data_IF_749616883927
#
_entry.id   IF_749616883927
#
_cell.length_a   1.000
_cell.length_b   1.000
_cell.length_c   1.000
_cell.angle_alpha   90.00
_cell.angle_beta   90.00
_cell.angle_gamma   90.00
#
_symmetry.space_group_name_H-M   'P 1'
#
loop_
_entity.id
_entity.type
_entity.pdbx_description
1 polymer ?
#
# COMPACT_ATOMS: atom_id res chain seq x y z
N UNK A 1 -2.90 23.71 19.31
CA UNK A 1 -1.81 23.04 18.55
C UNK A 1 -1.96 21.67 17.65
N UNK A 2 -0.98 21.61 16.89
CA UNK A 2 -1.55 20.43 16.13
C UNK A 2 -0.44 19.54 16.80
N UNK A 3 -1.14 17.74 16.45
CA UNK A 3 -0.22 16.78 17.01
C UNK A 3 1.18 16.76 16.45
N UNK A 4 2.30 16.00 17.12
CA UNK A 4 3.43 15.57 17.00
C UNK A 4 3.30 14.04 16.00
N UNK A 5 3.17 13.97 14.54
CA UNK A 5 2.89 12.87 13.99
C UNK A 5 4.85 11.89 13.21
N UNK A 6 5.16 11.02 13.40
CA UNK A 6 6.23 10.31 12.56
C UNK A 6 5.55 9.68 11.03
N UNK A 7 5.87 9.79 10.47
CA UNK A 7 6.13 8.95 9.16
C UNK A 7 7.30 8.30 8.83
N UNK A 8 7.18 7.36 8.44
CA UNK A 8 8.23 6.24 8.79
C UNK A 8 8.53 5.60 7.55
N UNK A 9 9.30 5.74 5.97
CA UNK A 9 8.91 5.49 4.72
C UNK A 9 8.73 6.82 3.32
N UNK A 10 9.13 7.41 2.77
CA UNK A 10 9.41 8.55 2.31
C UNK A 10 8.93 7.87 0.75
N UNK A 11 8.12 7.39 0.52
CA UNK A 11 7.37 6.81 -0.84
C UNK A 11 6.69 7.70 -1.00
N UNK A 12 5.91 7.57 -2.31
CA UNK A 12 4.70 7.89 -2.39
C UNK A 12 3.44 8.25 -1.40
N UNK A 13 3.01 7.09 -0.67
CA UNK A 13 2.23 6.76 0.17
C UNK A 13 2.45 8.11 1.95
N UNK A 14 3.98 7.73 2.18
CA UNK A 14 4.44 8.14 3.18
C UNK A 14 4.41 9.46 2.79
N UNK A 15 4.74 10.32 1.96
CA UNK A 15 4.93 11.44 1.37
C UNK A 15 3.47 12.15 1.41
N UNK A 16 2.68 11.49 0.99
CA UNK A 16 1.10 11.97 1.11
C UNK A 16 0.40 12.31 2.49
N UNK A 17 0.69 11.19 3.05
CA UNK A 17 0.09 11.17 4.72
C UNK A 17 1.04 12.14 5.18
N UNK A 18 2.00 12.64 5.25
CA UNK A 18 3.04 13.24 5.95
C UNK A 18 2.32 15.09 5.67
N UNK A 19 2.06 14.70 3.83
CA UNK A 19 1.17 16.24 3.37
C UNK A 19 0.22 16.53 4.09
N UNK A 20 -0.72 15.64 3.70
CA UNK A 20 -2.12 15.50 4.39
C UNK A 20 -2.05 16.24 5.94
N UNK A 21 -1.42 15.34 6.62
CA UNK A 21 -1.22 16.09 8.49
C UNK A 21 -0.65 17.34 8.22
N UNK A 22 0.42 17.74 7.83
CA UNK A 22 1.09 19.31 7.37
C UNK A 22 -0.23 19.97 7.12
N UNK A 23 -0.93 19.96 6.15
CA UNK A 23 -2.23 20.42 5.92
C UNK A 23 -3.25 20.80 7.01
N UNK A 24 -3.36 19.71 7.52
CA UNK A 24 -4.26 19.89 9.02
C UNK A 24 -3.97 20.52 10.15
N UNK A 25 -2.49 20.79 10.22
CA UNK A 25 -1.47 22.07 11.08
C UNK A 25 -0.89 21.24 11.82
N UNK A 26 -0.54 19.68 11.65
CA UNK A 26 -0.05 18.81 12.49
C UNK A 26 1.70 19.26 12.20
N UNK A 27 2.46 18.65 13.40
CA UNK A 27 3.92 18.89 13.50
C UNK A 27 4.38 17.45 12.76
N UNK A 28 4.67 16.88 11.64
CA UNK A 28 5.37 15.64 11.16
C UNK A 28 6.76 15.66 10.69
N UNK A 29 7.57 14.72 11.29
CA UNK A 29 8.62 14.15 11.19
C UNK A 29 8.60 12.94 9.49
N UNK A 30 9.36 12.93 8.77
CA UNK A 30 9.10 12.18 7.78
C UNK A 30 10.98 11.62 7.54
N UNK A 31 10.59 10.29 7.80
CA UNK A 31 11.65 9.31 7.99
C UNK A 31 11.71 8.72 6.74
N UNK A 32 13.27 8.58 6.28
CA UNK A 32 13.84 7.56 4.97
C UNK A 32 15.26 7.83 5.23
N UNK A 33 15.72 6.37 4.66
CA UNK A 33 17.41 6.64 4.97
C UNK A 33 18.22 7.13 4.53
N UNK A 34 18.04 8.24 3.81
CA UNK A 34 18.60 9.25 3.08
C UNK A 34 18.04 10.69 3.58
N UNK A 35 17.03 11.12 4.36
CA UNK A 35 16.43 12.23 4.63
C UNK A 35 15.91 12.71 3.62
N UNK A 36 16.08 12.29 2.18
CA UNK A 36 15.12 12.56 1.16
C UNK A 36 13.81 12.09 0.18
N UNK A 37 13.19 12.79 -0.06
CA UNK A 37 11.66 12.69 -0.42
C UNK A 37 10.93 13.39 -1.00
N UNK A 38 9.69 13.34 -1.84
CA UNK A 38 9.38 14.56 -2.44
C UNK A 38 9.17 16.05 -1.42
N UNK A 39 9.11 17.00 -2.20
CA UNK A 39 8.94 18.33 -1.42
C UNK A 39 7.36 18.27 -1.10
N UNK A 40 6.82 18.35 -0.06
CA UNK A 40 5.57 18.20 0.73
C UNK A 40 5.51 19.84 1.36
N UNK A 41 4.25 19.75 0.89
CA UNK A 41 3.58 21.54 1.78
C UNK A 41 3.37 21.73 3.45
N UNK A 42 3.50 22.28 3.77
CA UNK A 42 3.62 22.71 5.31
C UNK A 42 4.95 22.14 5.91
N UNK A 43 4.51 22.04 7.17
CA UNK A 43 5.51 22.14 8.41
C UNK A 43 5.88 20.68 8.66
N UNK A 44 6.61 19.70 7.23
CA UNK A 44 7.34 18.62 7.43
C UNK A 44 8.95 18.64 7.76
N UNK A 45 9.11 17.96 8.90
CA UNK A 45 10.34 18.25 9.06
C UNK A 45 11.47 16.36 8.61
N UNK A 46 12.35 16.60 7.37
CA UNK A 46 12.94 15.54 7.23
C UNK A 46 14.04 14.97 7.77
N UNK A 47 14.12 13.69 8.53
CA UNK A 47 14.92 12.88 8.73
C UNK A 47 15.43 11.69 8.41
N UNK A 48 17.09 11.47 8.51
CA UNK A 48 17.61 10.36 8.17
C UNK A 48 17.74 9.15 9.23
N UNK A 49 17.16 8.21 8.68
CA UNK A 49 16.97 7.06 9.75
C UNK A 49 16.62 5.97 8.76
N UNK A 50 17.48 5.04 9.55
CA UNK A 50 17.07 3.05 9.24
C UNK A 50 16.23 2.95 10.32
N UNK A 51 15.12 2.61 9.13
CA UNK A 51 13.69 1.81 10.49
C UNK A 51 13.88 0.75 11.35
N UNK A 52 15.17 0.36 11.03
CA UNK A 52 15.25 -0.94 11.55
C UNK A 52 16.01 -0.76 12.86
N UNK A 53 16.79 0.49 12.88
CA UNK A 53 17.45 1.32 13.99
C UNK A 53 16.52 0.98 14.92
N UNK A 54 16.76 0.38 16.04
CA UNK A 54 15.22 0.12 17.47
C UNK A 54 15.83 1.46 18.49
N UNK A 55 16.68 2.03 18.45
CA UNK A 55 17.25 3.15 19.11
C UNK A 55 16.83 4.46 18.35
N UNK A 56 16.90 4.60 16.74
CA UNK A 56 16.71 5.96 16.47
C UNK A 56 15.64 5.78 16.12
N UNK A 57 14.64 5.08 16.11
CA UNK A 57 13.29 4.68 15.95
C UNK A 57 12.55 5.39 17.45
N UNK A 58 13.45 4.72 18.43
CA UNK A 58 12.94 5.10 19.85
C UNK A 58 12.69 6.52 19.91
N UNK A 59 13.63 7.25 19.86
CA UNK A 59 14.12 8.97 20.08
C UNK A 59 13.23 9.36 19.06
N UNK A 60 12.87 9.38 17.87
CA UNK A 60 12.02 9.86 17.25
C UNK A 60 10.45 9.71 17.28
N UNK A 61 10.45 8.28 18.05
CA UNK A 61 8.66 8.83 18.56
C UNK A 61 8.65 9.73 20.13
N UNK A 62 9.34 10.15 21.11
CA UNK A 62 8.70 10.84 21.68
C UNK A 62 8.22 11.91 21.60
N UNK A 63 7.44 11.63 22.42
CA UNK A 63 6.10 12.77 22.26
C UNK A 63 5.03 12.63 20.80
N UNK A 64 5.52 11.53 20.01
CA UNK A 64 4.50 11.27 19.15
C UNK A 64 3.32 11.12 19.39
N UNK A 65 2.19 11.79 18.96
CA UNK A 65 0.89 10.73 19.08
C UNK A 65 0.49 9.39 18.32
N UNK A 66 1.22 9.62 17.27
CA UNK A 66 1.02 8.71 15.73
C UNK A 66 1.94 8.37 15.07
N UNK A 67 2.31 7.02 15.14
CA UNK A 67 3.44 6.40 13.85
C UNK A 67 2.73 6.24 13.03
N UNK A 68 2.85 6.39 11.83
CA UNK A 68 2.61 6.08 10.07
C UNK A 68 3.87 5.19 9.88
N UNK A 69 3.75 3.97 9.44
CA UNK A 69 4.64 2.76 8.97
C UNK A 69 4.28 2.32 7.66
N UNK A 70 5.22 3.21 6.66
CA UNK A 70 4.29 3.52 5.43
C UNK A 70 6.21 2.99 4.61
N UNK A 71 6.96 1.51 5.05
CA UNK A 71 7.91 1.75 4.47
C UNK A 71 7.86 0.14 3.90
N UNK A 72 8.43 0.41 3.09
CA UNK A 72 8.29 -1.02 1.57
C UNK A 72 9.64 -0.95 1.36
N UNK A 73 10.06 -2.03 1.95
CA UNK A 73 11.85 -2.46 1.11
C UNK A 73 11.53 -3.18 -0.36
N UNK A 74 12.45 -2.94 -0.89
CA UNK A 74 12.85 -4.14 -2.17
C UNK A 74 12.31 -5.46 -1.84
N UNK A 75 11.34 -6.16 -3.30
CA UNK A 75 10.75 -7.26 -2.60
C UNK A 75 12.05 -8.64 -2.30
N UNK A 76 12.76 -8.50 -2.73
CA UNK A 76 14.14 -9.50 -2.77
C UNK A 76 14.51 -9.22 -1.39
N UNK A 77 14.48 -8.75 -0.62
CA UNK A 77 15.11 -8.08 0.58
C UNK A 77 13.99 -8.51 2.07
N UNK A 78 12.58 -8.85 1.39
CA UNK A 78 11.21 -8.53 2.65
C UNK A 78 11.88 -9.66 3.44
N UNK A 79 12.14 -10.97 3.17
CA UNK A 79 12.33 -11.74 4.35
C UNK A 79 13.56 -11.20 5.69
N UNK A 80 14.50 -10.23 4.73
CA UNK A 80 15.49 -9.97 5.58
C UNK A 80 15.56 -8.46 6.48
N UNK A 81 14.81 -7.62 5.91
CA UNK A 81 14.70 -6.29 6.23
C UNK A 81 13.18 -6.27 6.93
N UNK A 82 12.12 -7.07 6.67
CA UNK A 82 10.99 -6.61 7.10
C UNK A 82 11.04 -6.75 8.52
N UNK A 83 11.09 -8.14 9.44
CA UNK A 83 11.07 -8.00 10.90
C UNK A 83 11.78 -7.30 11.73
N UNK A 84 12.97 -7.08 11.45
CA UNK A 84 14.00 -5.73 11.94
C UNK A 84 12.99 -4.59 12.00
N UNK A 85 12.48 -4.15 10.96
CA UNK A 85 11.88 -2.90 11.08
C UNK A 85 10.59 -2.78 11.43
N UNK A 86 9.60 -3.82 11.30
CA UNK A 86 8.31 -4.38 12.45
C UNK A 86 8.52 -4.33 13.53
N UNK A 87 10.01 -4.78 13.94
CA UNK A 87 9.84 -5.28 15.87
C UNK A 87 10.09 -3.65 16.03
N UNK A 88 11.51 -2.63 15.40
CA UNK A 88 11.74 -1.86 15.79
C UNK A 88 10.28 -0.12 15.79
N UNK A 89 9.91 -0.99 15.09
CA UNK A 89 8.70 0.47 14.37
C UNK A 89 7.49 -0.04 15.92
N UNK A 90 6.88 -1.45 16.12
CA UNK A 90 6.26 -1.96 17.20
C UNK A 90 6.86 -1.56 18.48
N UNK A 91 8.00 -1.36 18.74
CA UNK A 91 8.63 -0.90 19.82
C UNK A 91 8.43 0.29 20.17
N UNK A 92 9.04 0.99 19.02
CA UNK A 92 9.17 2.60 19.10
C UNK A 92 7.54 2.93 19.84
N UNK A 93 6.44 2.35 19.15
CA UNK A 93 5.28 2.73 19.70
C UNK A 93 4.85 2.04 20.81
N UNK A 94 5.35 0.98 21.21
CA UNK A 94 4.94 0.88 22.89
C UNK A 94 5.58 1.61 23.73
N UNK A 95 6.69 1.92 23.43
CA UNK A 95 7.77 2.94 24.55
C UNK A 95 7.07 4.33 24.42
N UNK A 96 6.76 4.64 23.48
CA UNK A 96 6.28 6.19 23.27
C UNK A 96 4.21 6.36 23.74
N UNK A 97 4.09 5.19 24.07
CA UNK A 97 2.86 5.10 23.87
C UNK A 97 1.41 5.69 22.72
N UNK A 98 2.82 6.09 21.49
CA UNK A 98 1.57 5.98 20.14
C UNK A 98 0.46 5.46 19.61
N UNK A 99 -0.19 5.82 18.77
CA UNK A 99 -0.94 5.14 18.02
C UNK A 99 0.50 3.93 16.53
N UNK A 100 -0.14 3.29 16.47
CA UNK A 100 0.64 2.30 15.55
C UNK A 100 0.21 2.27 14.35
N UNK A 101 -0.12 2.80 12.97
CA UNK A 101 -0.87 2.81 11.50
C UNK A 101 0.17 1.98 10.59
N UNK A 102 -0.27 0.94 10.33
CA UNK A 102 1.12 0.11 9.26
C UNK A 102 0.03 0.24 8.24
N UNK A 103 0.86 0.58 7.20
CA UNK A 103 0.19 0.23 5.87
C UNK A 103 0.48 -0.84 5.22
N UNK A 104 -0.26 -1.92 4.57
CA UNK A 104 -0.32 -3.11 4.30
C UNK A 104 -1.20 -3.15 2.96
N UNK A 105 -0.81 -4.59 2.04
CA UNK A 105 -1.28 -5.07 1.49
C UNK A 105 -2.22 -5.81 1.59
N UNK A 106 -2.75 -7.26 0.37
CA UNK A 106 -3.41 -8.16 0.39
C UNK A 106 -2.99 -9.57 0.12
N UNK A 107 -1.48 -9.59 0.18
CA UNK A 107 -0.72 -10.77 0.11
C UNK A 107 -1.07 -11.53 1.30
N UNK A 108 -1.60 -11.09 2.52
CA UNK A 108 -1.63 -12.11 3.82
C UNK A 108 -2.91 -12.84 3.61
N UNK A 109 -3.80 -12.86 2.97
CA UNK A 109 -4.81 -13.29 2.23
C UNK A 109 -4.22 -14.41 1.33
N UNK A 110 -2.90 -14.34 0.79
CA UNK A 110 -2.17 -15.68 -0.37
C UNK A 110 -3.29 -16.20 -1.52
N UNK A 111 -2.67 -17.01 -2.28
CA UNK A 111 -3.38 -17.03 -3.85
C UNK A 111 -4.89 -18.05 -3.42
N UNK A 112 -5.29 -18.41 -2.25
CA UNK A 112 -5.79 -19.39 -2.18
C UNK A 112 -5.83 -20.82 -1.82
N UNK A 113 -6.39 -21.42 -1.11
CA UNK A 113 -6.60 -23.00 -0.34
C UNK A 113 -7.36 -22.90 0.43
N UNK A 114 -7.86 -23.97 1.55
CA UNK A 114 -8.82 -23.87 2.65
C UNK A 114 -8.66 -22.75 3.56
N UNK A 115 -9.52 -21.26 3.27
CA UNK A 115 -10.04 -20.23 3.90
C UNK A 115 -8.85 -19.44 3.43
N UNK A 116 -8.74 -18.87 1.93
CA UNK A 116 -7.83 -17.93 1.62
C UNK A 116 -8.54 -17.34 0.36
N UNK A 117 -8.06 -16.45 -0.33
CA UNK A 117 -8.65 -15.96 -0.90
C UNK A 117 -9.80 -15.91 -2.19
N UNK A 118 -9.38 -17.41 -2.71
CA UNK A 118 -10.11 -17.89 -3.85
C UNK A 118 -11.73 -18.46 -3.39
N UNK A 119 -11.74 -18.82 -2.07
CA UNK A 119 -12.73 -18.89 -1.21
C UNK A 119 -13.71 -17.96 -1.04
N UNK A 120 -13.15 -16.55 -0.55
CA UNK A 120 -13.56 -15.59 -0.03
C UNK A 120 -13.64 -14.75 -1.81
N UNK A 121 -14.81 -14.41 -2.22
CA UNK A 121 -14.62 -13.83 -2.84
C UNK A 121 -16.00 -12.38 -2.67
N UNK A 122 -16.23 -11.24 -2.74
CA UNK A 122 -14.39 -10.27 -2.62
C UNK A 122 -13.96 -10.64 -1.45
N UNK A 123 -12.58 -10.12 -1.11
CA UNK A 123 -12.17 -10.29 0.27
C UNK A 123 -12.35 -8.73 1.14
N UNK A 124 -12.74 -9.63 2.50
CA UNK A 124 -13.02 -9.04 3.29
C UNK A 124 -11.96 -8.76 4.25
N UNK A 125 -12.03 -7.54 5.69
CA UNK A 125 -11.52 -7.56 6.63
C UNK A 125 -11.32 -8.78 7.52
N UNK A 126 -12.48 -9.44 7.44
CA UNK A 126 -12.61 -10.98 8.07
C UNK A 126 -12.35 -12.02 7.16
N UNK A 127 -11.42 -11.89 6.09
CA UNK A 127 -10.84 -13.17 5.30
C UNK A 127 -9.43 -13.83 5.85
N UNK A 128 -10.03 -14.92 6.11
CA UNK A 128 -8.26 -15.51 6.62
C UNK A 128 -7.27 -15.07 6.21
N UNK A 129 -5.81 -14.91 6.91
CA UNK A 129 -4.73 -14.79 6.40
C UNK A 129 -3.75 -15.95 6.41
N UNK A 130 -4.29 -16.50 5.02
CA UNK A 130 -3.92 -18.23 4.61
C UNK A 130 -2.84 -17.82 3.65
N UNK A 131 -1.93 -17.00 3.41
CA UNK A 131 -1.06 -16.79 2.63
C UNK A 131 0.16 -18.09 3.08
N UNK A 132 0.60 -18.98 1.62
CA UNK A 132 1.58 -20.23 2.12
C UNK A 132 2.87 -19.57 1.52
N UNK A 133 2.59 -17.91 0.89
CA UNK A 133 4.48 -17.34 0.37
C UNK A 133 4.81 -16.67 1.08
N UNK A 134 6.50 -16.61 0.69
CA UNK A 134 6.84 -16.25 1.66
C UNK A 134 6.89 -14.20 2.10
N UNK A 135 6.06 -13.64 1.01
CA UNK A 135 5.93 -12.41 1.42
C UNK A 135 4.50 -12.00 2.08
N UNK A 136 3.71 -13.34 1.55
CA UNK A 136 2.12 -13.07 2.70
C UNK A 136 2.20 -13.18 4.11
N UNK A 137 3.44 -14.50 3.83
CA UNK A 137 3.27 -14.73 5.64
C UNK A 137 4.24 -13.79 6.02
N UNK A 138 4.88 -12.61 5.91
CA UNK A 138 5.74 -11.49 6.36
C UNK A 138 4.54 -10.87 6.46
N UNK A 139 3.55 -10.62 5.73
CA UNK A 139 2.58 -9.90 6.22
C UNK A 139 1.72 -9.79 7.10
N UNK A 140 1.47 -11.19 6.85
CA UNK A 140 0.25 -12.04 7.92
C UNK A 140 1.09 -11.49 9.52
N UNK A 141 2.85 -11.88 9.13
CA UNK A 141 3.16 -12.34 10.96
C UNK A 141 3.55 -10.32 11.27
N UNK A 142 3.54 -9.44 10.44
CA UNK A 142 3.49 -8.21 10.75
C UNK A 142 2.06 -7.70 11.87
N UNK A 143 0.89 -8.00 11.37
CA UNK A 143 -0.32 -7.84 11.21
C UNK A 143 -0.61 -8.96 13.04
N UNK A 144 0.08 -9.49 12.97
CA UNK A 144 -0.42 -10.75 14.03
C UNK A 144 0.69 -10.66 15.08
N UNK A 145 1.57 -9.86 15.19
CA UNK A 145 2.49 -9.32 16.03
C UNK A 145 2.26 -8.11 16.82
N UNK A 146 1.54 -6.88 15.63
CA UNK A 146 0.79 -5.65 16.50
C UNK A 146 -0.36 -6.04 16.72
N UNK A 147 -1.36 -7.22 16.38
CA UNK A 147 -2.49 -7.55 17.12
C UNK A 147 -2.02 -7.69 18.23
N UNK A 148 -1.40 -8.99 18.11
CA UNK A 148 -0.96 -9.36 19.67
C UNK A 148 -0.65 -8.75 21.27
N UNK A 149 0.07 -7.36 20.85
CA UNK A 149 0.64 -6.09 21.08
C UNK A 149 -0.60 -5.36 21.58
N UNK A 150 -1.30 -4.91 20.83
CA UNK A 150 -2.32 -4.16 21.19
C UNK A 150 -3.43 -5.05 22.18
N UNK A 151 -3.85 -6.59 21.85
CA UNK A 151 -4.87 -7.33 23.20
C UNK A 151 -3.95 -7.34 24.32
N UNK A 152 -2.69 -7.51 24.31
CA UNK A 152 -2.53 -7.26 25.56
C UNK A 152 -1.90 -6.17 26.23
N UNK A 153 -2.30 -4.46 25.49
CA UNK A 153 -2.47 -3.60 26.31
C UNK A 153 -1.35 -2.63 25.92
N UNK A 154 -0.74 -3.55 25.48
CA UNK A 154 1.11 -2.21 25.28
C UNK A 154 0.63 -1.23 24.28
N UNK A 155 -0.18 -1.68 23.19
CA UNK A 155 0.48 0.08 22.21
C UNK A 155 -1.18 -0.35 21.62
N UNK A 156 -1.52 0.79 20.92
CA UNK A 156 -2.92 0.67 19.97
C UNK A 156 -2.20 0.84 18.75
N UNK A 157 -2.84 0.14 17.88
CA UNK A 157 -2.45 -0.08 16.17
C UNK A 157 -3.85 -0.48 15.60
N UNK A 158 -3.39 0.00 14.19
CA UNK A 158 -4.40 -0.28 12.95
C UNK A 158 -3.78 -0.55 11.99
N UNK A 159 -4.40 -1.50 11.13
CA UNK A 159 -3.84 -1.79 9.42
C UNK A 159 -4.95 -1.50 8.49
N UNK A 160 -3.42 -1.22 7.63
CA UNK A 160 -4.44 -0.55 6.24
C UNK A 160 -4.20 -1.27 5.57
N UNK A 161 -4.90 -1.81 4.77
CA UNK A 161 -5.05 -2.79 3.20
C UNK A 161 -5.31 -2.04 2.30
N UNK A 162 -4.19 -2.14 1.43
CA UNK A 162 -4.94 -2.09 0.00
C UNK A 162 -4.52 -2.36 -1.10
N UNK A 163 -5.15 -2.50 -2.39
CA UNK A 163 -5.28 -3.08 -3.19
C UNK A 163 -3.79 -2.86 -3.98
N UNK A 164 -3.25 -3.25 -5.41
CA UNK A 164 -2.58 -1.91 -5.92
C UNK A 164 -2.81 -0.81 -6.56
N UNK A 165 -1.51 -0.14 -6.18
CA UNK A 165 -1.82 1.35 -6.04
C UNK A 165 -2.27 1.75 -8.32
N UNK A 166 -3.15 3.09 -7.75
CA UNK A 166 -3.46 3.57 -9.11
C UNK A 166 -3.13 5.12 -8.46
N UNK A 167 -2.37 6.26 -9.36
CA UNK A 167 -2.00 7.23 -9.56
C UNK A 167 -0.86 7.07 -9.66
N UNK A 168 -0.35 9.21 -9.05
CA UNK A 168 0.87 9.61 -10.21
C UNK A 168 1.88 8.86 -8.71
N UNK A 169 3.02 8.58 -9.65
CA UNK A 169 3.96 7.89 -8.97
C UNK A 169 3.89 6.41 -8.79
N UNK A 170 2.50 6.10 -8.75
CA UNK A 170 2.05 4.62 -7.65
C UNK A 170 3.11 3.84 -8.75
N UNK A 171 3.68 2.85 -7.85
CA UNK A 171 4.46 1.87 -7.95
C UNK A 171 3.63 0.47 -7.98
N UNK A 172 2.98 0.34 -9.23
CA UNK A 172 2.45 -0.96 -9.55
C UNK A 172 2.43 -1.79 -10.82
N UNK A 173 1.90 -2.42 -11.13
CA UNK A 173 1.45 -3.26 -12.27
C UNK A 173 1.59 -2.01 -13.47
N UNK A 174 0.33 -1.33 -12.92
CA UNK A 174 -0.33 -0.31 -13.96
C UNK A 174 0.51 1.29 -14.08
N UNK A 175 1.53 1.21 -13.25
CA UNK A 175 2.13 2.32 -12.65
C UNK A 175 2.75 3.13 -13.95
N UNK A 176 3.56 4.56 -13.51
CA UNK A 176 4.59 5.08 -14.64
C UNK A 176 5.01 4.41 -15.75
N UNK A 177 5.77 3.17 -16.21
CA UNK A 177 5.69 2.54 -17.34
C UNK A 177 4.56 2.29 -17.72
N UNK A 178 3.77 1.85 -17.73
CA UNK A 178 2.31 1.79 -18.75
C UNK A 178 1.93 3.03 -18.70
N UNK A 179 1.71 4.09 -17.91
CA UNK A 179 0.93 5.28 -18.43
C UNK A 179 1.45 6.20 -19.66
N UNK A 180 3.22 5.94 -19.39
CA UNK A 180 4.00 6.50 -20.40
C UNK A 180 3.76 6.04 -21.50
N UNK A 181 3.59 4.37 -21.62
CA UNK A 181 3.64 3.88 -22.91
C UNK A 181 2.31 4.42 -23.61
N UNK A 182 1.31 4.37 -22.89
CA UNK A 182 -0.39 4.75 -23.34
C UNK A 182 -0.18 5.97 -23.71
N UNK A 183 -0.06 7.08 -22.80
CA UNK A 183 0.64 8.45 -23.40
C UNK A 183 0.99 8.60 -24.73
N UNK A 184 2.04 7.74 -25.52
CA UNK A 184 2.86 7.35 -26.52
C UNK A 184 1.93 7.04 -28.08
N UNK A 185 0.74 6.25 -27.08
CA UNK A 185 -0.36 5.52 -27.89
C UNK A 185 0.41 4.63 -28.24
N UNK A 186 1.37 3.61 -27.61
CA UNK A 186 2.31 2.73 -27.78
C UNK A 186 1.36 1.41 -27.27
N UNK A 187 1.49 0.28 -27.49
CA UNK A 187 1.24 -1.08 -27.23
C UNK A 187 1.94 -1.60 -25.57
N UNK A 188 1.07 -1.70 -24.87
CA UNK A 188 1.34 -2.44 -23.23
C UNK A 188 1.67 -3.48 -23.11
N UNK A 189 2.62 -4.28 -22.43
CA UNK A 189 2.63 -5.46 -21.85
C UNK A 189 2.05 -5.37 -20.54
N UNK A 190 1.23 -6.05 -20.02
CA UNK A 190 0.42 -6.42 -18.52
C UNK A 190 0.91 -7.91 -17.85
N UNK A 191 0.89 -8.06 -16.68
CA UNK A 191 1.13 -9.45 -15.99
C UNK A 191 -0.24 -10.26 -16.17
N UNK A 192 -0.31 -11.44 -16.10
CA UNK A 192 -1.26 -12.45 -16.23
C UNK A 192 -2.11 -12.07 -16.99
N UNK A 193 -3.17 -12.27 -16.52
CA UNK A 193 -4.65 -11.92 -17.49
C UNK A 193 -5.19 -10.61 -17.55
N UNK A 194 -5.33 -10.13 -18.40
CA UNK A 194 -5.78 -8.65 -19.33
C UNK A 194 -7.26 -8.34 -18.93
N UNK A 195 -7.82 -9.20 -19.07
CA UNK A 195 -9.78 -9.18 -18.40
C UNK A 195 -10.32 -9.41 -17.25
N UNK A 196 -9.06 -9.87 -16.35
CA UNK A 196 -9.66 -10.42 -15.13
C UNK A 196 -10.02 -9.44 -14.18
N UNK A 197 -11.09 -9.22 -13.30
CA UNK A 197 -11.46 -8.04 -12.19
C UNK A 197 -10.26 -8.21 -11.25
N UNK A 198 -10.05 -6.27 -10.92
CA UNK A 198 -8.86 -6.46 -10.02
C UNK A 198 -9.52 -4.92 -9.44
N UNK A 199 -9.30 -5.05 -7.93
CA UNK A 199 -9.21 -3.48 -7.42
C UNK A 199 -8.09 -3.18 -7.35
N UNK A 200 -8.33 -1.72 -7.61
CA UNK A 200 -6.97 -0.94 -7.37
C UNK A 200 -7.57 0.62 -6.53
N UNK A 201 -6.49 0.68 -5.55
CA UNK A 201 -6.58 1.66 -4.14
C UNK A 201 -5.95 2.99 -5.46
N UNK A 202 -6.74 4.17 -5.20
CA UNK A 202 -5.89 5.50 -5.20
C UNK A 202 -5.03 5.87 -4.26
N UNK A 203 -4.00 6.52 -4.61
CA UNK A 203 -2.54 6.82 -3.61
C UNK A 203 -3.31 7.48 -2.33
N UNK A 204 -3.85 8.91 -2.85
CA UNK A 204 -4.50 9.62 -1.68
C UNK A 204 -5.63 9.24 -1.20
N UNK A 205 -6.54 8.00 -1.57
CA UNK A 205 -7.45 7.24 -0.31
C UNK A 205 -6.75 6.55 0.28
N UNK A 206 -5.65 5.97 0.12
CA UNK A 206 -4.60 5.21 0.87
C UNK A 206 -3.89 6.29 1.95
N UNK A 207 -3.73 7.07 1.54
CA UNK A 207 -2.81 7.96 2.59
C UNK A 207 -4.16 8.67 3.53
N UNK A 208 -5.23 8.96 3.10
CA UNK A 208 -6.96 9.44 3.73
C UNK A 208 -6.83 8.38 4.81
N UNK A 209 -7.38 7.16 4.46
CA UNK A 209 -7.45 6.05 5.21
C UNK A 209 -6.29 5.88 5.95
N UNK A 210 -5.53 6.20 5.97
CA UNK A 210 -4.33 5.68 7.02
C UNK A 210 -4.05 6.93 8.20
N UNK A 211 -4.58 7.99 7.37
CA UNK A 211 -4.74 9.60 8.56
C UNK A 211 -6.04 9.51 9.22
N UNK A 212 -6.95 8.94 8.56
CA UNK A 212 -8.14 8.93 9.28
C UNK A 212 -8.02 7.29 10.79
N UNK A 213 -7.16 6.19 10.66
CA UNK A 213 -6.90 5.48 11.34
C UNK A 213 -6.11 5.96 12.19
N UNK A 214 -5.10 6.82 12.24
CA UNK A 214 -4.04 7.02 13.12
C UNK A 214 -5.62 8.35 14.37
N UNK A 215 -6.36 8.56 13.65
CA UNK A 215 -6.95 9.77 14.68
C UNK A 215 -8.20 8.87 15.10
N UNK A 216 -8.77 8.22 14.42
CA UNK A 216 -10.31 7.51 15.11
C UNK A 216 -10.18 6.36 16.25
N UNK A 217 -10.65 6.65 17.03
CA UNK A 217 -9.95 5.24 18.19
C UNK A 217 -11.06 4.04 17.84
N UNK A 218 -11.59 4.03 16.79
CA UNK A 218 -12.37 2.99 16.38
C UNK A 218 -12.15 1.99 15.14
N UNK A 219 -11.27 2.57 14.96
CA UNK A 219 -10.03 2.04 13.82
C UNK A 219 -9.03 1.14 14.62
N UNK A 220 -8.74 0.91 15.66
CA UNK A 220 -7.83 0.62 16.77
C UNK A 220 -8.38 -0.88 16.70
N UNK A 221 -6.96 -1.81 16.85
CA UNK A 221 -6.93 -3.13 17.08
C UNK A 221 -7.93 -3.93 15.80
N UNK A 222 -8.37 -3.32 14.45
CA UNK A 222 -8.70 -3.97 13.21
C UNK A 222 -7.68 -3.77 12.18
N UNK A 223 -7.79 -4.51 10.95
CA UNK A 223 -6.97 -4.06 9.75
C UNK A 223 -8.15 -3.20 9.17
N UNK A 224 -8.00 -2.75 8.13
CA UNK A 224 -9.63 -2.17 7.37
C UNK A 224 -8.73 -1.94 6.08
N UNK A 225 -9.82 -2.33 5.16
CA UNK A 225 -9.68 -1.95 3.60
C UNK A 225 -9.46 -0.24 2.94
N UNK A 226 -8.83 -0.32 1.82
CA UNK A 226 -9.33 1.18 1.67
C UNK A 226 -10.32 1.30 0.77
N UNK A 227 -10.95 2.36 1.17
CA UNK A 227 -11.91 2.60 0.12
C UNK A 227 -11.63 2.64 -1.34
N UNK A 228 -12.18 1.54 -2.01
CA UNK A 228 -11.46 1.76 -3.62
C UNK A 228 -13.08 1.72 -4.70
N UNK A 229 -12.69 1.83 -5.92
CA UNK A 229 -13.62 1.45 -6.72
C UNK A 229 -14.50 0.08 -7.17
N UNK A 230 -15.52 0.57 -7.82
CA UNK A 230 -15.70 -0.89 -8.65
C UNK A 230 -14.57 -1.98 -9.35
N UNK A 231 -14.07 -2.70 -9.26
CA UNK A 231 -12.89 -3.45 -9.58
C UNK A 231 -12.83 -3.35 -11.25
N UNK A 232 -12.08 -3.11 -11.66
CA UNK A 232 -11.44 -3.03 -13.16
C UNK A 232 -10.61 -3.80 -13.72
N UNK A 233 -10.70 -4.45 -14.78
CA UNK A 233 -9.59 -5.42 -15.13
C UNK A 233 -8.42 -4.00 -15.88
N UNK A 234 -7.26 -4.94 -16.02
CA UNK A 234 -5.98 -4.25 -16.70
C UNK A 234 -6.14 -3.74 -18.01
N UNK A 235 -7.31 -4.14 -18.99
CA UNK A 235 -7.30 -3.82 -20.03
C UNK A 235 -8.27 -2.52 -20.15
N UNK A 236 -9.83 -2.64 -19.11
CA UNK A 236 -9.95 -1.58 -18.95
C UNK A 236 -9.38 0.01 -18.35
N UNK A 237 -8.77 -0.02 -17.38
CA UNK A 237 -7.77 0.56 -16.93
C UNK A 237 -6.88 1.19 -17.95
N UNK A 238 -6.43 0.32 -19.09
CA UNK A 238 -5.17 0.76 -19.93
C UNK A 238 -6.66 1.77 -21.09
N UNK A 239 -7.35 0.97 -21.30
CA UNK A 239 -8.20 1.56 -22.28
C UNK A 239 -8.78 3.02 -21.81
N UNK A 240 -9.14 3.30 -20.38
CA UNK A 240 -9.49 4.52 -19.25
C UNK A 240 -8.26 5.57 -19.45
N UNK A 241 -7.02 5.20 -19.52
CA UNK A 241 -5.67 6.12 -19.20
C UNK A 241 -5.53 6.32 -21.11
N UNK A 242 -5.98 5.21 -21.84
CA UNK A 242 -5.96 5.82 -23.54
C UNK A 242 -6.98 6.99 -23.71
N UNK A 243 -8.27 6.87 -23.45
CA UNK A 243 -9.30 7.75 -23.59
C UNK A 243 -8.86 9.27 -23.07
N UNK A 244 -8.38 8.97 -21.48
CA UNK A 244 -7.69 10.77 -21.03
C UNK A 244 -6.98 11.13 -21.57
N UNK A 245 -5.96 10.12 -22.01
CA UNK A 245 -4.80 10.88 -22.29
C UNK A 245 -5.03 11.43 -24.36
N UNK A 246 -6.33 11.27 -25.10
CA UNK A 246 -6.54 11.77 -25.79
C UNK A 246 -5.97 10.83 -27.37
N UNK A 247 -5.96 9.73 -27.18
CA UNK A 247 -5.08 8.60 -27.77
C UNK A 247 -6.26 7.43 -28.21
N UNK A 248 -5.91 6.88 -29.70
CA UNK A 248 -6.03 5.91 -29.54
C UNK A 248 -6.60 4.66 -28.81
N UNK A 249 -6.92 3.85 -29.46
CA UNK A 249 -6.84 2.42 -28.68
C UNK A 249 -5.64 1.83 -28.76
N UNK A 250 -5.36 1.85 -27.72
CA UNK A 250 -3.84 0.60 -27.22
C UNK A 250 -4.00 -0.40 -27.06
N UNK A 251 -2.97 -1.37 -28.03
CA UNK A 251 -2.82 -2.65 -28.13
C UNK A 251 -2.31 -3.33 -26.70
N UNK A 252 -3.16 -3.84 -26.10
CA UNK A 252 -2.65 -4.72 -24.47
C UNK A 252 -2.50 -5.86 -24.89
N UNK A 253 -1.41 -6.55 -24.55
CA UNK A 253 -0.78 -8.01 -24.60
C UNK A 253 -0.32 -8.41 -22.90
N UNK A 254 -0.29 -9.90 -23.07
CA UNK A 254 -0.31 -10.78 -21.52
C UNK A 254 0.67 -10.86 -21.53
N UNK A 255 1.62 -10.96 -20.62
CA UNK A 255 3.11 -11.72 -20.66
C UNK A 255 2.67 -13.15 -20.09
N UNK A 256 3.44 -13.85 -21.00
CA UNK A 256 3.35 -15.75 -20.67
C UNK A 256 3.87 -16.26 -19.41
N UNK A 257 2.91 -16.62 -18.45
CA UNK A 257 3.98 -17.03 -17.42
C UNK A 257 4.95 -17.61 -17.48
N UNK A 258 5.15 -18.44 -18.70
CA UNK A 258 6.41 -19.29 -19.18
C UNK A 258 7.52 -18.20 -19.14
N UNK A 259 7.02 -17.14 -20.06
CA UNK A 259 7.97 -15.97 -20.09
C UNK A 259 8.92 -15.40 -18.74
N UNK A 260 8.06 -15.22 -17.95
CA UNK A 260 8.25 -14.48 -16.61
C UNK A 260 9.05 -15.97 -16.20
N UNK A 261 8.97 -16.78 -16.12
CA UNK A 261 9.24 -18.12 -15.62
C UNK A 261 10.73 -18.45 -15.91
N UNK A 262 11.12 -17.97 -17.71
CA UNK A 262 11.97 -18.15 -18.52
C UNK A 262 13.28 -16.47 -17.36
N UNK A 263 12.72 -15.81 -17.62
CA UNK A 263 13.11 -13.83 -16.69
C UNK A 263 13.57 -14.08 -15.77
N UNK A 264 12.92 -15.06 -14.74
CA UNK A 264 13.20 -15.45 -13.37
C UNK A 264 14.48 -15.89 -12.95
N UNK A 265 15.28 -16.58 -13.89
CA UNK A 265 16.05 -17.41 -13.72
C UNK A 265 17.83 -16.00 -13.98
N UNK A 266 17.24 -15.06 -14.55
CA UNK A 266 18.47 -14.11 -14.98
C UNK A 266 18.13 -12.71 -14.38
N UNK A 267 16.58 -12.57 -13.73
CA UNK A 267 16.54 -11.22 -13.16
C UNK A 267 15.70 -11.45 -11.97
N UNK A 268 15.96 -11.39 -10.82
CA UNK A 268 15.72 -11.59 -9.28
C UNK A 268 14.00 -10.87 -9.09
N UNK A 269 13.73 -9.58 -9.57
CA UNK A 269 12.82 -9.10 -9.70
C UNK A 269 11.84 -9.35 -10.83
N UNK A 270 11.77 -10.40 -11.74
CA UNK A 270 10.97 -11.04 -12.22
C UNK A 270 10.28 -12.66 -11.31
N UNK A 271 11.65 -12.62 -10.32
CA UNK A 271 11.38 -14.44 -9.61
C UNK A 271 10.29 -13.86 -8.72
N UNK A 272 10.29 -12.37 -8.26
CA UNK A 272 9.86 -11.89 -6.94
C UNK A 272 8.53 -11.62 -7.05
N UNK A 273 8.42 -11.46 -8.51
CA UNK A 273 7.01 -10.93 -9.02
C UNK A 273 6.19 -12.68 -9.41
N UNK A 274 6.54 -13.65 -9.58
CA UNK A 274 5.89 -15.22 -9.97
C UNK A 274 5.42 -14.94 -8.73
N UNK A 275 5.64 -14.98 -7.41
CA UNK A 275 5.23 -15.22 -5.79
C UNK A 275 3.37 -14.26 -6.21
N UNK A 276 3.62 -12.98 -6.63
CA UNK A 276 2.61 -12.59 -6.53
C UNK A 276 1.55 -12.25 -7.88
N UNK A 277 2.07 -13.19 -9.19
CA UNK A 277 1.19 -13.38 -10.31
C UNK A 277 -0.27 -13.73 -10.35
N UNK A 278 -0.87 -14.68 -9.48
CA UNK A 278 -1.75 -14.98 -9.01
C UNK A 278 -3.03 -14.01 -8.69
N UNK A 279 -2.51 -12.73 -7.91
CA UNK A 279 -3.67 -11.56 -8.07
C UNK A 279 -4.04 -11.17 -9.58
N UNK A 280 -3.34 -11.03 -10.86
CA UNK A 280 -3.25 -10.87 -12.08
C UNK A 280 -4.05 -12.20 -12.86
N UNK A 281 -4.05 -13.51 -12.35
CA UNK A 281 -4.27 -14.47 -13.05
C UNK A 281 -6.00 -14.91 -12.87
N UNK A 282 -6.12 -14.71 -12.25
CA UNK A 282 -7.52 -14.79 -11.65
C UNK A 282 -8.52 -13.04 -10.85
N UNK A 283 -9.98 -13.54 -10.42
CA UNK A 283 -10.33 -12.27 -9.72
C UNK A 283 -9.87 -11.71 -8.51
N UNK A 284 -9.16 -10.45 -8.32
CA UNK A 284 -9.07 -9.78 -7.02
C UNK A 284 -9.26 -8.77 -6.66
N UNK A 285 -10.49 -9.46 -6.25
CA UNK A 285 -11.38 -8.04 -5.56
C UNK A 285 -11.41 -7.82 -4.03
N UNK A 286 -11.15 -6.76 -3.65
CA UNK A 286 -11.32 -6.32 -2.45
C UNK A 286 -12.53 -5.81 -1.87
N UNK A 287 -13.47 -5.96 -0.98
CA UNK A 287 -15.01 -5.04 -0.29
C UNK A 287 -14.05 -4.45 0.97
N UNK A 288 -14.46 -3.03 0.51
CA UNK A 288 -14.16 -1.54 1.07
C UNK A 288 -15.17 -1.44 1.77
N UNK A 289 -16.61 -2.10 1.84
CA UNK A 289 -17.62 -0.97 2.37
C UNK A 289 -17.38 -0.74 4.00
N UNK A 290 -17.28 -1.67 4.59
CA UNK A 290 -16.72 -1.75 6.13
C UNK A 290 -16.35 -0.56 6.48
N UNK A 291 -15.11 0.14 5.69
CA UNK A 291 -14.16 1.24 6.37
C UNK A 291 -15.35 2.23 5.77
N UNK A 292 -15.74 2.16 4.65
CA UNK A 292 -16.63 3.40 4.00
C UNK A 292 -17.75 3.27 4.75
N UNK A 293 -18.75 2.34 5.80
CA UNK A 293 -19.76 2.77 6.46
C UNK A 293 -18.89 3.53 7.59
N UNK A 294 -18.31 2.87 7.82
CA UNK A 294 -17.38 2.93 9.74
C UNK A 294 -17.25 4.64 9.52
N UNK A 295 -16.53 4.95 8.42
CA UNK A 295 -15.83 6.57 8.60
C UNK A 295 -16.44 7.47 7.61
N UNK A 296 -17.35 7.12 7.06
CA UNK A 296 -17.96 7.88 5.93
C UNK A 296 -17.05 8.15 5.06
N UNK A 297 -15.85 7.43 4.58
CA UNK A 297 -15.38 7.37 3.79
C UNK A 297 -15.52 6.94 2.10
N UNK A 298 -15.38 8.09 1.07
CA UNK A 298 -15.97 7.09 -0.22
C UNK A 298 -14.42 7.61 -0.93
N UNK A 299 -14.44 6.35 -2.15
CA UNK A 299 -12.67 6.40 -2.86
C UNK A 299 -13.34 7.89 -3.94
N UNK A 300 -12.04 8.35 -4.26
CA UNK A 300 -12.41 9.48 -5.45
C UNK A 300 -13.21 9.06 -6.61
N UNK A 301 -13.80 9.78 -7.15
CA UNK A 301 -14.11 9.64 -8.42
C UNK A 301 -13.41 8.88 -9.57
N UNK A 302 -13.73 7.47 -10.35
CA UNK A 302 -12.71 7.03 -10.92
C UNK A 302 -11.98 7.73 -11.99
N UNK A 303 -13.23 8.59 -13.01
CA UNK A 303 -12.91 9.37 -13.58
C UNK A 303 -11.40 10.43 -13.57
N UNK A 304 -11.47 11.19 -12.20
CA UNK A 304 -10.25 12.04 -11.77
C UNK A 304 -9.54 11.13 -11.40
N UNK A 305 -9.36 9.87 -10.98
CA UNK A 305 -7.93 9.41 -10.52
C UNK A 305 -7.12 9.26 -11.97
N UNK A 306 -8.21 8.70 -12.99
CA UNK A 306 -7.45 8.47 -14.50
C UNK A 306 -6.87 10.04 -15.13
N UNK A 307 -7.58 10.92 -14.66
CA UNK A 307 -7.21 12.19 -14.88
C UNK A 307 -6.05 12.85 -14.75
N UNK A 308 -5.85 12.40 -13.24
CA UNK A 308 -4.89 13.01 -12.39
C UNK A 308 -3.51 12.07 -12.86
N UNK A 309 -4.21 10.40 -12.78
CA UNK A 309 -2.92 9.72 -12.83
C UNK A 309 -1.95 9.86 -14.61
N UNK A 310 -3.13 10.26 -15.67
CA UNK A 310 -2.85 10.35 -16.92
C UNK A 310 -1.72 11.76 -16.77
N UNK A 311 -2.56 12.89 -16.46
CA UNK A 311 -2.07 14.08 -16.12
C UNK A 311 -0.94 14.30 -15.43
N UNK A 312 -0.82 13.68 -14.53
CA UNK A 312 0.80 14.21 -14.01
C UNK A 312 2.41 14.01 -14.88
N UNK A 313 2.96 15.21 -14.73
CA UNK A 313 4.34 14.92 -15.41
C UNK A 313 5.15 14.68 -14.85
#
# INVERSE_FOLDING_TARGET
MGELALVVGAGVIGSRVAGMLAERGDRVTLVSRRGAGPAEPGAVTRVAADAADAGAMARLAEGVAVIYNCVNPPYHRWPADWPPIAASVLGAAERSGAVLVTLSNLYGYGPGGPGGYAEAHPMTEATPLAATGPKGRIRARVWQDALAAHQAGRVRVAEVRAADFVGPGAQSALGERIVRRVRQGKSVSVLGRADRPHTWSFTDDVARMLVTAGTDPAAWGRAWHVPSNEPRSQRQVVDDFARAAGVGQVRVSEIPSVVLRGMGLAWPLMRELRETEYQFREDFVMDSSAAQARFGLKPAPWEEIVAITVGSR
#
